data_IF_304571518654
#
_entry.id   IF_304571518654
#
_cell.length_a   1.000
_cell.length_b   1.000
_cell.length_c   1.000
_cell.angle_alpha   90.00
_cell.angle_beta   90.00
_cell.angle_gamma   90.00
#
_symmetry.space_group_name_H-M   'P 1'
#
loop_
_entity.id
_entity.type
_entity.pdbx_description
1 polymer ?
#
# COMPACT_ATOMS: atom_id res chain seq x y z
N UNK A 1 -11.14 -3.31 -37.72
CA UNK A 1 -11.90 -2.06 -37.39
C UNK A 1 -10.76 -1.68 -36.14
N UNK A 2 -10.28 -0.47 -36.02
CA UNK A 2 -9.15 -0.15 -35.36
C UNK A 2 -10.05 0.57 -33.77
N UNK A 3 -10.38 -0.22 -32.71
CA UNK A 3 -10.87 0.41 -31.07
C UNK A 3 -10.42 1.11 -30.50
N UNK A 4 -10.40 2.50 -31.36
CA UNK A 4 -10.25 3.59 -30.49
C UNK A 4 -9.92 4.09 -29.07
N UNK A 5 -9.66 3.48 -28.18
CA UNK A 5 -9.85 3.74 -26.86
C UNK A 5 -9.43 5.54 -26.24
N UNK A 6 -10.32 5.72 -25.23
CA UNK A 6 -9.92 7.39 -24.83
C UNK A 6 -8.56 6.98 -23.99
N UNK A 7 -7.75 7.97 -24.18
CA UNK A 7 -6.70 7.95 -22.90
C UNK A 7 -7.05 7.82 -21.19
N UNK A 8 -7.88 8.28 -21.31
CA UNK A 8 -8.14 8.27 -19.91
C UNK A 8 -9.09 7.47 -18.95
N UNK A 9 -9.75 6.04 -20.38
CA UNK A 9 -10.54 4.82 -20.00
C UNK A 9 -9.51 3.93 -19.26
N UNK A 10 -10.36 3.72 -17.60
CA UNK A 10 -9.54 2.27 -17.18
C UNK A 10 -9.37 0.95 -18.02
N UNK A 11 -10.37 0.93 -19.26
CA UNK A 11 -9.90 0.10 -20.41
C UNK A 11 -8.12 -0.18 -20.78
N UNK A 12 -7.76 0.74 -21.02
CA UNK A 12 -6.31 0.62 -21.00
C UNK A 12 -5.48 -0.56 -20.51
N UNK A 13 -6.16 -0.96 -19.21
CA UNK A 13 -5.41 -2.04 -18.16
C UNK A 13 -5.90 -3.56 -19.00
N UNK A 14 -6.58 -3.47 -20.12
CA UNK A 14 -7.19 -4.51 -20.54
C UNK A 14 -5.71 -5.10 -21.46
N UNK A 15 -4.99 -4.35 -21.51
CA UNK A 15 -3.63 -4.45 -23.15
C UNK A 15 -2.45 -4.42 -22.63
N UNK A 16 -2.32 -4.65 -21.30
CA UNK A 16 -1.24 -4.17 -20.72
C UNK A 16 -0.27 -5.03 -20.38
N UNK A 17 0.56 -6.46 -20.80
CA UNK A 17 0.99 -7.33 -20.40
C UNK A 17 2.06 -6.88 -19.14
N UNK A 18 2.53 -5.87 -18.88
CA UNK A 18 3.15 -5.86 -17.87
C UNK A 18 2.45 -5.23 -16.33
N UNK A 19 1.52 -5.29 -16.75
CA UNK A 19 -0.08 -4.59 -15.05
C UNK A 19 -0.40 -6.31 -15.06
N UNK A 20 -0.21 -6.66 -13.76
CA UNK A 20 -0.74 -7.31 -13.10
C UNK A 20 -2.41 -6.62 -12.72
N UNK A 21 -3.40 -7.41 -13.14
CA UNK A 21 -4.69 -6.68 -12.64
C UNK A 21 -4.34 -6.61 -11.23
N UNK A 22 -4.71 -5.42 -10.46
CA UNK A 22 -4.64 -5.84 -8.92
C UNK A 22 -6.12 -6.45 -8.76
N UNK A 23 -5.83 -7.26 -7.51
CA UNK A 23 -6.99 -8.24 -7.18
C UNK A 23 -7.64 -7.47 -6.12
N UNK A 24 -9.01 -7.23 -6.45
CA UNK A 24 -9.87 -6.30 -5.41
C UNK A 24 -9.89 -7.22 -4.20
N UNK A 25 -9.56 -6.72 -3.54
CA UNK A 25 -9.52 -7.11 -1.57
C UNK A 25 -11.15 -7.03 -1.24
N UNK A 26 -11.54 -7.93 -0.41
CA UNK A 26 -12.60 -8.34 0.31
C UNK A 26 -13.24 -7.38 1.33
N UNK A 27 -13.98 -7.33 1.62
CA UNK A 27 -13.99 -5.61 2.94
C UNK A 27 -12.95 -6.15 3.82
N UNK A 28 -13.23 -7.29 4.54
CA UNK A 28 -12.78 -8.41 5.77
C UNK A 28 -10.84 -7.97 5.61
N UNK A 29 -10.66 -8.08 4.15
CA UNK A 29 -8.60 -7.28 4.20
C UNK A 29 -8.73 -6.29 3.90
N UNK A 30 -9.57 -5.31 3.34
CA UNK A 30 -9.58 -3.89 3.26
C UNK A 30 -9.32 -3.18 4.77
N UNK A 31 -10.31 -3.61 5.70
CA UNK A 31 -10.51 -3.01 6.93
C UNK A 31 -9.33 -3.79 7.92
N UNK A 32 -8.46 -4.80 7.50
CA UNK A 32 -7.19 -5.30 8.03
C UNK A 32 -6.03 -4.43 7.73
N UNK A 33 -5.98 -4.35 6.28
CA UNK A 33 -5.30 -3.57 5.55
C UNK A 33 -4.88 -1.89 6.23
N UNK A 34 -6.50 -1.69 6.31
CA UNK A 34 -6.26 0.26 6.93
C UNK A 34 -6.06 -0.02 8.17
N UNK A 35 -6.06 -1.20 9.19
CA UNK A 35 -6.30 -1.13 10.94
C UNK A 35 -4.50 -1.33 10.75
N UNK A 36 -3.69 -2.24 10.19
CA UNK A 36 -2.19 -2.09 10.51
C UNK A 36 -1.70 -1.00 9.58
N UNK A 37 -2.33 0.36 8.74
CA UNK A 37 -1.44 1.35 8.82
C UNK A 37 -1.55 2.08 9.42
N UNK A 38 -3.07 2.21 9.98
CA UNK A 38 -3.75 3.12 11.10
C UNK A 38 -2.57 3.16 12.35
N UNK A 39 -2.43 1.94 12.29
CA UNK A 39 -1.18 1.78 13.87
C UNK A 39 0.20 2.13 13.63
N UNK A 40 0.34 1.89 12.24
CA UNK A 40 1.83 2.60 11.64
C UNK A 40 2.02 4.07 12.15
N UNK A 41 1.08 4.45 11.47
CA UNK A 41 1.14 5.97 10.99
C UNK A 41 0.97 6.59 12.41
N UNK A 42 0.34 5.72 13.57
CA UNK A 42 -0.50 6.23 14.77
C UNK A 42 1.28 6.49 15.80
N UNK A 43 1.89 5.28 15.79
CA UNK A 43 3.24 4.84 16.10
C UNK A 43 4.30 6.02 15.63
N UNK A 44 4.46 6.33 14.36
CA UNK A 44 5.20 7.43 13.60
C UNK A 44 5.28 8.69 13.83
N UNK A 45 3.85 9.08 14.64
CA UNK A 45 3.09 9.67 14.77
C UNK A 45 3.65 10.17 16.11
N UNK A 46 3.68 9.35 17.14
CA UNK A 46 3.89 9.30 18.91
C UNK A 46 5.24 9.99 18.46
N UNK A 47 6.46 9.15 17.50
CA UNK A 47 7.92 9.47 17.69
C UNK A 47 8.28 10.52 16.40
N UNK A 48 7.60 11.54 16.25
CA UNK A 48 7.87 12.57 15.19
C UNK A 48 8.53 13.40 15.80
N UNK A 49 8.50 13.75 16.39
CA UNK A 49 9.56 15.02 17.06
C UNK A 49 10.85 14.58 17.36
N UNK A 50 11.04 13.32 18.34
CA UNK A 50 12.10 12.68 18.17
C UNK A 50 13.32 12.62 17.01
N UNK A 51 14.29 13.25 17.59
CA UNK A 51 16.13 13.16 16.65
C UNK A 51 16.93 11.99 17.33
N UNK A 52 17.98 11.43 16.32
CA UNK A 52 18.41 10.17 16.71
C UNK A 52 18.95 9.23 15.99
N UNK A 53 19.46 8.16 16.11
CA UNK A 53 19.93 7.07 16.09
C UNK A 53 18.75 6.24 15.81
N UNK A 54 18.55 5.74 17.51
CA UNK A 54 17.58 4.80 17.34
C UNK A 54 16.02 5.21 17.17
N UNK A 55 15.68 6.19 17.31
CA UNK A 55 14.23 6.79 16.34
C UNK A 55 14.29 6.77 14.52
N UNK A 56 15.53 6.82 14.06
CA UNK A 56 15.55 6.68 12.65
C UNK A 56 15.62 5.17 12.54
N UNK A 57 15.78 4.29 13.14
CA UNK A 57 15.86 2.92 13.28
C UNK A 57 14.87 2.51 13.03
N UNK A 58 13.87 3.31 14.00
CA UNK A 58 12.32 3.26 14.62
C UNK A 58 11.54 2.91 13.51
N UNK A 59 12.46 4.20 12.88
CA UNK A 59 10.86 4.81 11.60
C UNK A 59 11.01 4.02 10.25
N UNK A 60 11.94 3.61 9.82
CA UNK A 60 12.72 2.68 8.91
C UNK A 60 11.79 1.17 9.21
N UNK A 61 12.04 0.81 10.32
CA UNK A 61 11.70 -0.78 11.07
C UNK A 61 10.26 -0.53 10.86
N UNK A 62 9.30 0.48 11.38
CA UNK A 62 8.15 0.71 11.65
C UNK A 62 7.23 0.65 9.80
N UNK A 63 7.73 1.07 9.04
CA UNK A 63 7.64 1.31 7.51
C UNK A 63 7.36 -0.03 7.04
N UNK A 64 8.83 -0.67 7.52
CA UNK A 64 9.28 -2.05 6.62
C UNK A 64 8.39 -2.86 7.02
N UNK A 65 7.73 -2.98 8.32
CA UNK A 65 6.57 -4.05 9.26
C UNK A 65 5.50 -4.07 8.43
N UNK A 66 5.03 -2.68 8.21
CA UNK A 66 3.76 -2.21 7.80
C UNK A 66 3.90 -2.68 6.46
N UNK A 67 4.99 -1.95 5.65
CA UNK A 67 4.97 -2.59 4.02
C UNK A 67 4.67 -4.16 4.12
N UNK A 68 5.43 -5.29 4.95
CA UNK A 68 5.42 -6.29 4.85
C UNK A 68 4.18 -7.44 5.42
N UNK A 69 3.21 -6.91 6.28
CA UNK A 69 2.39 -7.01 6.92
C UNK A 69 1.03 -6.87 6.08
N UNK A 70 0.89 -5.70 5.35
CA UNK A 70 0.09 -5.60 4.22
C UNK A 70 0.11 -6.49 2.54
N UNK A 71 1.23 -6.22 2.89
CA UNK A 71 1.70 -7.45 1.18
C UNK A 71 1.57 -8.76 2.05
N UNK A 72 1.14 -9.53 3.08
CA UNK A 72 1.27 -10.90 3.56
C UNK A 72 -0.17 -10.64 3.52
N UNK A 73 -1.33 -9.68 3.52
CA UNK A 73 -2.47 -9.56 3.97
C UNK A 73 -3.62 -9.86 2.80
N UNK A 74 -2.92 -9.18 1.85
CA UNK A 74 -3.49 -8.77 0.07
C UNK A 74 -2.69 -10.45 -0.55
N UNK A 75 -2.09 -11.00 -0.34
CA UNK A 75 -1.94 -12.06 -1.31
C UNK A 75 -2.81 -13.00 -2.19
#
# INVERSE_FOLDING_TARGET
MSETFKSTDDARVVNSPVRHIPRTLNDAEARRVSAVKDIGDAFLTEISCEQGREFAIARTKIEEAVMWAVKGLTR
#
